data_IF_969338816393
#
_entry.id   IF_969338816393
#
_cell.length_a   1.000
_cell.length_b   1.000
_cell.length_c   1.000
_cell.angle_alpha   90.00
_cell.angle_beta   90.00
_cell.angle_gamma   90.00
#
_symmetry.space_group_name_H-M   'P 1'
#
loop_
_entity.id
_entity.type
_entity.pdbx_description
1 polymer ?
#
# COMPACT_ATOMS: atom_id res chain seq x y z
N UNK A 1 -9.30 -13.14 19.26
CA UNK A 1 -8.64 -12.71 20.47
C UNK A 1 -9.75 -11.80 20.72
N UNK A 2 -10.01 -11.57 21.95
CA UNK A 2 -10.67 -10.54 22.42
C UNK A 2 -10.43 -8.55 22.45
N UNK A 3 -10.69 -8.16 21.96
CA UNK A 3 -10.30 -6.52 22.25
C UNK A 3 -10.76 -6.11 23.59
N UNK A 4 -9.64 -5.48 24.49
CA UNK A 4 -10.57 -4.92 25.41
C UNK A 4 -11.06 -3.80 25.38
N UNK A 5 -12.62 -3.37 26.32
CA UNK A 5 -13.19 -2.34 26.08
C UNK A 5 -11.93 -1.47 26.70
N UNK A 6 -11.86 -0.33 25.84
CA UNK A 6 -10.71 1.10 26.52
C UNK A 6 -9.72 0.91 25.39
N UNK A 7 -9.30 0.44 24.01
CA UNK A 7 -8.67 0.63 23.27
C UNK A 7 -8.18 2.33 22.66
N UNK A 8 -7.34 3.24 23.61
CA UNK A 8 -6.61 4.09 22.68
C UNK A 8 -5.93 3.50 21.76
N UNK A 9 -5.75 4.13 20.57
CA UNK A 9 -4.50 4.67 20.07
C UNK A 9 -4.90 3.66 18.48
N UNK A 10 -5.98 3.68 17.63
CA UNK A 10 -6.19 3.30 16.46
C UNK A 10 -5.58 4.18 15.63
N UNK A 11 -4.79 3.31 14.18
CA UNK A 11 -4.25 3.98 13.21
C UNK A 11 -4.14 3.40 12.38
N UNK A 12 -4.61 3.90 10.89
CA UNK A 12 -4.44 4.24 9.49
C UNK A 12 -3.51 4.30 8.50
N UNK A 13 -2.65 3.34 8.47
CA UNK A 13 -1.74 3.76 6.94
C UNK A 13 -2.33 3.47 6.05
N UNK A 14 -3.21 4.63 5.26
CA UNK A 14 -3.82 4.99 4.23
C UNK A 14 -2.60 4.94 2.43
N UNK A 15 -2.26 3.46 2.50
CA UNK A 15 -1.36 3.26 1.56
C UNK A 15 -1.87 3.47 -0.04
N UNK A 16 -1.12 3.99 -1.56
CA UNK A 16 -1.58 3.91 -2.74
C UNK A 16 -1.86 2.31 -2.98
N UNK A 17 -1.28 1.51 -2.73
CA UNK A 17 -2.05 -0.16 -3.02
C UNK A 17 -2.33 -1.01 -1.57
N UNK A 18 -1.81 -0.54 -0.88
CA UNK A 18 -2.44 -1.61 0.20
C UNK A 18 -2.75 -0.56 1.43
N UNK A 19 -3.58 -0.54 2.38
CA UNK A 19 -4.03 -0.15 3.60
C UNK A 19 -3.52 -1.15 4.83
N UNK A 20 -2.93 -0.34 6.01
CA UNK A 20 -3.03 -1.10 7.32
C UNK A 20 -3.28 -0.46 8.41
N UNK A 21 -4.34 -1.15 8.95
CA UNK A 21 -4.99 -1.11 10.52
C UNK A 21 -4.37 -1.56 11.41
N UNK A 22 -3.65 -0.55 12.15
CA UNK A 22 -3.13 -1.11 13.55
C UNK A 22 -4.05 -0.12 14.88
N UNK A 23 -3.53 -1.08 15.98
CA UNK A 23 -3.91 -0.20 17.46
C UNK A 23 -2.64 -0.74 18.57
N UNK A 24 -3.19 -0.21 19.37
CA UNK A 24 -2.31 -0.08 20.74
C UNK A 24 -2.52 -1.53 21.50
N UNK A 25 -1.88 -2.38 21.51
CA UNK A 25 -2.30 -3.13 22.67
C UNK A 25 -1.64 -3.16 23.84
N UNK A 26 -2.66 -3.03 24.90
CA UNK A 26 -1.91 -2.53 26.28
C UNK A 26 -1.88 -3.82 26.81
N UNK A 27 -2.04 -5.01 26.58
CA UNK A 27 -1.65 -6.28 27.06
C UNK A 27 -0.72 -6.33 26.86
N UNK A 28 -0.38 -6.47 25.60
CA UNK A 28 1.00 -6.76 24.79
C UNK A 28 2.51 -5.36 25.24
N UNK A 29 1.67 -4.30 25.57
CA UNK A 29 2.78 -3.01 25.39
C UNK A 29 3.28 -2.97 24.17
N UNK A 30 2.60 -2.89 23.50
CA UNK A 30 3.13 -2.72 21.32
C UNK A 30 2.22 -2.59 21.10
N UNK A 31 2.19 -2.06 19.73
CA UNK A 31 1.42 -1.75 18.53
C UNK A 31 1.37 -3.23 17.52
N UNK A 32 -0.11 -3.40 17.41
CA UNK A 32 -0.40 -4.99 16.60
C UNK A 32 -1.28 -4.17 15.11
N UNK A 33 -1.02 -5.18 14.43
CA UNK A 33 -2.05 -4.89 13.17
C UNK A 33 -3.32 -5.63 13.33
N UNK A 34 -4.64 -4.72 13.01
CA UNK A 34 -5.36 -5.52 13.03
C UNK A 34 -6.42 -6.42 11.87
N UNK A 35 -6.13 -7.47 12.04
CA UNK A 35 -6.66 -8.34 10.70
C UNK A 35 -8.20 -8.15 10.28
N UNK A 36 -8.35 -8.24 9.24
CA UNK A 36 -9.98 -7.77 8.64
C UNK A 36 -9.93 -8.93 7.54
N UNK A 37 -10.48 -10.32 7.67
CA UNK A 37 -10.03 -11.30 6.96
C UNK A 37 -10.85 -11.32 6.07
N UNK A 38 -12.09 -10.17 6.02
CA UNK A 38 -13.27 -10.37 4.83
C UNK A 38 -12.66 -9.44 4.13
N UNK A 39 -11.74 -8.61 4.24
CA UNK A 39 -11.33 -7.37 2.90
C UNK A 39 -9.65 -7.58 2.91
N UNK A 40 -8.77 -8.38 3.66
CA UNK A 40 -7.64 -7.94 3.58
C UNK A 40 -7.11 -9.29 2.94
N UNK A 41 -5.95 -9.54 2.25
CA UNK A 41 -5.46 -10.40 1.25
C UNK A 41 -5.35 -12.06 1.82
N UNK A 42 -5.44 -12.98 1.50
CA UNK A 42 -5.09 -14.19 1.91
C UNK A 42 -4.31 -14.31 2.30
N UNK A 43 -4.34 -15.71 3.59
CA UNK A 43 -3.26 -15.99 4.12
C UNK A 43 -3.12 -17.70 3.06
N UNK A 44 -2.42 -17.24 2.15
CA UNK A 44 -2.22 -18.43 2.16
C UNK A 44 -0.86 -19.52 2.09
N UNK A 45 0.36 -18.32 2.99
CA UNK A 45 0.64 -18.87 3.96
C UNK A 45 1.14 -18.75 5.10
N UNK A 46 1.67 -19.18 5.95
CA UNK A 46 2.16 -18.79 7.68
C UNK A 46 3.23 -17.77 7.85
N UNK A 47 3.83 -17.51 6.56
CA UNK A 47 4.79 -16.23 6.49
C UNK A 47 4.51 -15.17 7.25
N UNK A 48 4.73 -14.63 7.90
CA UNK A 48 4.44 -13.13 8.60
C UNK A 48 5.16 -11.97 7.43
N UNK A 49 5.67 -12.24 6.88
CA UNK A 49 6.95 -11.41 5.59
C UNK A 49 5.58 -11.32 4.35
N UNK A 50 4.39 -11.88 4.10
CA UNK A 50 3.67 -11.71 2.60
C UNK A 50 2.58 -10.93 3.21
N UNK A 51 3.14 -10.03 3.56
CA UNK A 51 1.47 -9.14 4.43
C UNK A 51 0.55 -9.65 4.09
N UNK A 52 -0.10 -10.68 4.82
CA UNK A 52 -1.93 -10.91 4.83
C UNK A 52 -2.79 -10.11 5.62
N UNK A 53 -2.31 -9.10 6.16
CA UNK A 53 -2.84 -8.10 6.98
C UNK A 53 -3.00 -6.73 6.17
N UNK A 54 -2.99 -6.51 5.12
CA UNK A 54 -2.98 -5.69 4.56
C UNK A 54 -4.38 -5.44 3.85
N UNK A 55 -5.29 -4.47 3.27
CA UNK A 55 -6.01 -4.24 3.03
C UNK A 55 -5.77 -3.55 1.66
N UNK A 56 -6.00 -4.15 0.50
CA UNK A 56 -5.21 -3.51 -1.32
C UNK A 56 -6.68 -2.24 -1.03
N UNK A 57 -5.49 -0.91 -1.50
CA UNK A 57 -6.81 -0.17 -1.27
C UNK A 57 -7.48 0.08 -3.28
N UNK A 58 -8.18 -0.62 -2.96
CA UNK A 58 -9.02 -0.79 -4.39
C UNK A 58 -10.94 -1.15 -3.92
N UNK A 59 -10.83 -0.19 -4.74
CA UNK A 59 -13.11 -0.05 -4.74
C UNK A 59 -13.86 -0.73 -5.85
N UNK A 60 -14.52 -1.42 -6.05
CA UNK A 60 -15.58 -1.48 -6.51
C UNK A 60 -16.80 -1.36 -6.51
N UNK A 61 -17.60 -0.20 -7.14
CA UNK A 61 -18.81 0.35 -6.90
C UNK A 61 -20.02 -0.99 -7.30
N UNK A 62 -20.93 -0.90 -6.06
CA UNK A 62 -21.98 -2.30 -6.64
C UNK A 62 -23.31 -1.19 -7.72
N UNK A 63 -23.93 -1.73 -8.49
CA UNK A 63 -24.60 -1.09 -9.12
C UNK A 63 -26.28 -1.30 -8.22
N UNK A 64 -27.00 -0.17 -8.29
CA UNK A 64 -28.21 -0.05 -7.13
C UNK A 64 -29.10 -1.27 -7.92
N UNK A 65 -29.28 -1.79 -7.03
CA UNK A 65 -30.25 -2.86 -7.42
C UNK A 65 -32.44 -1.50 -8.31
N UNK A 66 -32.93 -1.24 -8.63
CA UNK A 66 -33.44 -0.24 -9.89
C UNK A 66 -34.38 -0.10 -8.48
N UNK A 67 -35.14 -0.67 -7.35
CA UNK A 67 -35.76 -0.25 -6.22
C UNK A 67 -35.42 1.09 -5.64
N UNK A 68 -34.73 0.57 -5.01
CA UNK A 68 -33.68 1.30 -4.35
C UNK A 68 -33.38 2.92 -5.01
N UNK A 69 -33.39 3.17 -5.96
CA UNK A 69 -34.35 4.25 -6.60
C UNK A 69 -34.90 5.41 -6.39
N UNK A 70 -35.94 4.35 -6.11
CA UNK A 70 -37.24 4.95 -5.66
C UNK A 70 -37.40 5.59 -4.23
N UNK A 71 -36.48 4.93 -3.73
CA UNK A 71 -36.28 4.72 -1.82
C UNK A 71 -34.94 5.94 -2.08
N UNK A 72 -34.57 6.97 -2.85
CA UNK A 72 -33.59 8.29 -2.82
C UNK A 72 -34.37 8.90 -2.36
N UNK A 73 -35.88 9.64 -2.25
CA UNK A 73 -36.65 10.50 -1.49
C UNK A 73 -37.06 10.15 -0.40
N UNK A 74 -36.40 9.45 0.34
CA UNK A 74 -36.87 9.21 1.86
C UNK A 74 -35.85 10.12 2.54
N UNK A 75 -36.25 10.22 3.92
CA UNK A 75 -35.42 11.08 4.84
C UNK A 75 -34.52 10.53 5.37
N UNK A 76 -32.98 10.79 5.66
CA UNK A 76 -31.95 10.63 5.81
C UNK A 76 -31.41 9.88 7.23
N UNK A 77 -32.37 9.48 7.96
CA UNK A 77 -32.41 8.69 9.07
C UNK A 77 -32.75 6.94 8.29
N UNK A 78 -33.63 7.47 7.56
CA UNK A 78 -34.11 6.27 6.64
C UNK A 78 -33.16 5.84 6.13
N UNK A 79 -32.57 6.12 5.08
CA UNK A 79 -31.39 5.75 4.39
C UNK A 79 -30.21 5.19 5.09
N UNK A 80 -29.90 5.18 6.21
CA UNK A 80 -28.80 5.06 7.03
C UNK A 80 -29.39 3.29 7.26
N UNK A 81 -30.20 3.13 7.43
CA UNK A 81 -31.27 1.49 7.75
C UNK A 81 -31.05 0.59 6.78
N UNK A 82 -31.50 1.29 5.37
CA UNK A 82 -31.74 0.63 4.22
C UNK A 82 -30.14 0.85 3.36
N UNK A 83 -29.78 0.94 3.33
CA UNK A 83 -28.52 1.24 2.55
C UNK A 83 -27.36 0.30 2.92
N UNK A 84 -27.78 -1.40 2.24
CA UNK A 84 -26.64 -1.91 2.59
C UNK A 84 -25.25 -1.92 1.51
N UNK A 85 -24.29 -2.91 2.05
CA UNK A 85 -23.16 -2.55 1.09
C UNK A 85 -22.71 -1.96 -0.14
N UNK A 86 -22.66 -0.75 -0.50
CA UNK A 86 -22.15 0.15 -1.59
C UNK A 86 -21.35 -0.03 -2.58
N UNK A 87 -20.06 -0.73 -1.89
CA UNK A 87 -19.07 -1.11 -2.74
C UNK A 87 -18.31 -2.23 -1.83
N UNK A 88 -17.48 -3.30 -2.40
CA UNK A 88 -16.64 -3.43 -2.06
C UNK A 88 -14.80 -3.26 -2.33
N UNK A 89 -14.66 -3.81 -1.40
CA UNK A 89 -12.82 -3.26 -1.06
C UNK A 89 -11.76 -4.00 -0.87
N UNK A 90 -11.06 -4.03 -0.88
CA UNK A 90 -10.08 -5.18 -0.88
C UNK A 90 -9.68 -6.12 -1.26
N UNK A 91 -9.82 -7.18 -0.65
CA UNK A 91 -9.98 -8.34 -2.02
C UNK A 91 -10.76 -9.08 -2.53
N UNK A 92 -12.22 -8.97 -2.03
CA UNK A 92 -13.31 -8.68 -2.61
C UNK A 92 -13.36 -8.33 -4.13
N UNK A 93 -12.91 -6.99 -3.92
CA UNK A 93 -13.08 -6.02 -5.29
C UNK A 93 -12.30 -6.39 -6.06
N UNK A 94 -11.34 -6.72 -5.34
CA UNK A 94 -9.62 -7.49 -6.71
C UNK A 94 -10.51 -8.66 -7.08
N UNK A 95 -10.86 -9.83 -6.64
CA UNK A 95 -11.62 -11.04 -7.26
C UNK A 95 -12.54 -10.81 -8.53
N UNK A 96 -13.48 -9.79 -7.58
CA UNK A 96 -14.23 -9.93 -9.23
C UNK A 96 -13.85 -8.90 -10.08
N UNK A 97 -12.56 -8.39 -10.11
CA UNK A 97 -12.35 -7.34 -11.45
C UNK A 97 -10.96 -8.28 -12.03
N UNK A 98 -10.92 -9.65 -11.53
CA UNK A 98 -9.75 -10.73 -11.91
C UNK A 98 -9.83 -10.82 -13.33
N UNK A 99 -9.05 -10.34 -14.28
CA UNK A 99 -8.90 -10.27 -16.01
C UNK A 99 -10.34 -9.68 -16.30
N UNK A 100 -10.86 -8.74 -15.83
CA UNK A 100 -11.74 -7.96 -16.04
C UNK A 100 -11.54 -6.77 -15.68
N UNK A 101 -11.95 -5.89 -16.70
CA UNK A 101 -11.71 -4.21 -16.59
C UNK A 101 -13.36 -3.43 -16.60
N UNK A 102 -13.82 -3.37 -15.43
CA UNK A 102 -15.07 -2.97 -15.10
C UNK A 102 -15.33 -1.62 -14.83
N UNK A 103 -15.78 -1.02 -15.83
CA UNK A 103 -16.02 0.59 -15.32
C UNK A 103 -16.23 0.96 -13.77
N UNK A 104 -17.11 0.48 -12.81
CA UNK A 104 -17.23 0.62 -11.85
C UNK A 104 -16.02 -0.09 -10.72
N UNK A 105 -14.91 -0.17 -11.10
CA UNK A 105 -13.50 -0.45 -10.60
C UNK A 105 -12.61 0.60 -10.24
N UNK A 106 -12.33 1.02 -9.41
CA UNK A 106 -11.39 2.09 -8.66
C UNK A 106 -10.01 1.22 -8.33
N UNK A 107 -8.92 1.21 -9.37
CA UNK A 107 -7.47 0.36 -8.82
C UNK A 107 -6.78 1.36 -8.17
N UNK A 108 -6.80 2.62 -7.81
CA UNK A 108 -6.24 3.43 -7.15
C UNK A 108 -7.16 4.80 -6.86
N UNK A 109 -6.83 5.55 -5.54
CA UNK A 109 -7.66 6.73 -5.55
C UNK A 109 -6.60 8.01 -4.74
N UNK A 110 -5.68 7.23 -3.94
CA UNK A 110 -4.72 8.17 -3.14
C UNK A 110 -4.37 8.95 -3.80
N UNK A 111 -3.54 8.95 -5.07
CA UNK A 111 -2.63 10.13 -5.53
C UNK A 111 -3.76 11.49 -5.68
N UNK A 112 -4.99 10.93 -6.68
CA UNK A 112 -5.62 12.18 -6.76
C UNK A 112 -6.33 12.86 -5.68
N UNK A 113 -6.43 12.44 -4.62
CA UNK A 113 -6.73 12.99 -2.97
C UNK A 113 -6.00 13.94 -2.88
N UNK A 114 -4.72 14.14 -3.40
CA UNK A 114 -3.52 15.26 -3.04
C UNK A 114 -4.15 16.50 -4.07
N UNK A 115 -4.28 16.63 -5.04
CA UNK A 115 -4.83 17.42 -5.98
C UNK A 115 -6.03 17.36 -6.47
N UNK A 116 -6.81 16.24 -7.37
CA UNK A 116 -7.44 16.02 -8.11
C UNK A 116 -8.64 15.05 -7.45
N UNK A 117 -9.18 15.66 -6.31
CA UNK A 117 -10.25 14.70 -5.56
C UNK A 117 -11.64 14.80 -5.93
N UNK A 118 -11.99 15.41 -7.35
CA UNK A 118 -13.20 15.56 -7.94
C UNK A 118 -12.90 14.94 -9.25
N UNK A 119 -11.62 14.45 -9.55
CA UNK A 119 -11.36 13.52 -10.57
C UNK A 119 -12.42 12.29 -11.36
N UNK A 120 -12.93 12.05 -11.83
CA UNK A 120 -13.69 10.87 -12.07
C UNK A 120 -12.68 10.00 -12.39
N UNK A 121 -13.00 8.97 -11.98
CA UNK A 121 -12.05 7.35 -11.85
C UNK A 121 -12.64 6.16 -12.09
N UNK A 122 -14.35 6.06 -11.71
CA UNK A 122 -14.89 5.24 -12.50
C UNK A 122 -16.34 5.67 -13.08
N UNK A 123 -17.02 4.82 -13.47
CA UNK A 123 -18.64 5.21 -13.52
C UNK A 123 -19.13 4.08 -13.05
N UNK A 124 -20.23 4.08 -12.37
CA UNK A 124 -21.74 2.99 -12.39
C UNK A 124 -22.87 4.12 -12.72
N UNK A 125 -23.01 2.62 -13.80
CA UNK A 125 -24.12 3.40 -14.64
C UNK A 125 -24.06 4.64 -15.65
N UNK A 126 -25.11 5.83 -15.53
CA UNK A 126 -24.40 6.48 -15.87
C UNK A 126 -23.48 8.24 -15.15
N UNK A 127 -23.56 7.52 -13.80
CA UNK A 127 -22.82 8.29 -13.13
C UNK A 127 -21.38 8.47 -12.73
N UNK A 128 -20.47 9.00 -12.97
CA UNK A 128 -19.00 9.30 -12.70
C UNK A 128 -18.82 9.23 -11.21
N UNK A 129 -18.30 8.03 -10.85
CA UNK A 129 -17.43 8.26 -9.48
C UNK A 129 -16.04 9.08 -9.28
N UNK A 130 -15.65 9.68 -8.58
CA UNK A 130 -14.15 10.66 -8.19
C UNK A 130 -13.40 9.71 -7.31
N UNK A 131 -12.12 10.30 -6.94
CA UNK A 131 -11.41 9.59 -5.92
C UNK A 131 -12.51 10.21 -4.69
N UNK A 132 -12.96 11.38 -4.16
CA UNK A 132 -13.61 11.61 -2.72
C UNK A 132 -14.45 10.36 -3.17
N UNK A 133 -15.51 10.03 -3.76
CA UNK A 133 -16.21 8.44 -3.68
C UNK A 133 -15.24 7.61 -3.08
N UNK A 134 -14.59 7.36 -4.23
CA UNK A 134 -13.90 6.01 -3.66
C UNK A 134 -13.48 6.14 -1.96
N UNK A 135 -12.41 7.28 -2.10
CA UNK A 135 -11.93 7.37 -0.35
C UNK A 135 -13.21 7.11 0.80
N UNK A 136 -14.40 7.81 0.73
CA UNK A 136 -15.17 8.11 1.22
C UNK A 136 -15.74 6.74 1.51
N UNK A 137 -16.23 5.57 0.04
CA UNK A 137 -16.51 3.85 0.02
C UNK A 137 -15.97 3.07 0.76
N UNK A 138 -14.54 3.06 0.40
CA UNK A 138 -13.22 2.30 1.06
C UNK A 138 -13.24 2.54 2.51
N UNK A 139 -12.56 4.60 2.78
CA UNK A 139 -13.44 4.30 4.80
C UNK A 139 -14.45 3.57 4.89
N UNK A 140 -15.28 3.98 4.61
CA UNK A 140 -16.62 3.64 5.13
C UNK A 140 -17.17 1.75 5.43
N UNK A 141 -16.54 0.87 4.61
CA UNK A 141 -16.39 -0.40 4.51
C UNK A 141 -15.18 -0.45 5.26
N UNK A 142 -13.87 -0.34 5.11
CA UNK A 142 -12.68 -0.23 5.96
C UNK A 142 -13.42 -0.16 7.62
N UNK A 143 -14.15 0.92 8.14
CA UNK A 143 -14.21 1.34 9.53
C UNK A 143 -15.74 0.32 9.95
N UNK A 144 -16.35 -0.44 9.21
CA UNK A 144 -17.58 -1.22 9.25
C UNK A 144 -17.01 -2.67 9.55
N UNK A 145 -15.92 -3.13 8.67
CA UNK A 145 -15.04 -4.15 9.32
C UNK A 145 -14.17 -4.07 10.16
N UNK A 146 -13.81 -3.12 10.61
CA UNK A 146 -12.96 -2.68 12.31
C UNK A 146 -14.01 -2.93 13.31
N UNK A 147 -15.22 -2.44 12.94
CA UNK A 147 -16.40 -2.48 14.20
C UNK A 147 -16.96 -4.32 14.10
N UNK A 148 -16.57 -4.62 13.13
CA UNK A 148 -17.75 -6.34 12.74
C UNK A 148 -16.46 -7.05 13.55
N UNK A 149 -15.07 -6.98 13.24
CA UNK A 149 -14.08 -7.26 13.91
C UNK A 149 -13.82 -7.35 15.67
N UNK A 150 -13.73 -6.06 15.82
CA UNK A 150 -13.40 -5.55 17.16
C UNK A 150 -14.65 -5.36 18.41
N UNK A 151 -15.53 -5.27 17.43
CA UNK A 151 -16.80 -4.97 18.33
C UNK A 151 -16.87 -3.36 19.01
N UNK A 152 -15.93 -2.74 18.25
CA UNK A 152 -16.15 -1.46 18.63
C UNK A 152 -16.08 -0.31 17.67
N UNK A 153 -16.64 1.29 18.00
CA UNK A 153 -16.65 1.84 16.84
C UNK A 153 -15.26 2.83 17.05
N UNK A 154 -14.67 3.15 15.87
CA UNK A 154 -13.54 3.88 15.67
C UNK A 154 -13.98 5.41 16.11
N UNK A 155 -13.06 6.28 17.13
CA UNK A 155 -13.84 7.66 17.45
C UNK A 155 -12.81 8.74 17.30
N UNK A 156 -11.51 8.05 18.28
CA UNK A 156 -10.21 8.66 17.28
C UNK A 156 -9.30 7.84 16.38
N UNK A 157 -8.66 8.32 15.63
CA UNK A 157 -8.03 7.84 14.94
C UNK A 157 -6.82 8.58 14.44
N UNK A 158 -5.41 7.82 14.21
CA UNK A 158 -4.51 8.61 13.69
C UNK A 158 -4.44 8.24 11.85
N UNK A 159 -4.23 8.58 11.17
CA UNK A 159 -4.22 8.51 9.54
C UNK A 159 -2.43 8.77 8.81
N UNK A 160 -2.16 8.44 8.95
CA UNK A 160 -0.20 8.79 7.89
C UNK A 160 -0.50 9.41 6.90
N UNK A 161 0.06 10.38 6.57
CA UNK A 161 -0.03 11.13 5.72
C UNK A 161 1.36 11.40 5.13
N UNK A 162 1.54 11.33 3.64
CA UNK A 162 3.01 11.74 2.81
C UNK A 162 3.22 12.94 3.00
N UNK A 163 4.56 13.51 3.57
CA UNK A 163 5.35 14.68 3.86
C UNK A 163 4.87 15.15 2.65
N UNK A 164 4.36 15.18 1.41
CA UNK A 164 4.54 16.15 0.28
C UNK A 164 2.61 16.11 0.06
N UNK A 165 2.05 16.22 1.04
CA UNK A 165 0.62 15.42 0.68
C UNK A 165 0.07 17.35 1.22
N UNK A 166 -0.39 18.21 0.23
CA UNK A 166 -0.91 19.30 0.36
C UNK A 166 -2.07 19.21 1.67
N UNK A 167 -2.25 20.56 2.15
CA UNK A 167 -3.56 20.31 2.97
C UNK A 167 -4.59 19.93 2.73
N UNK A 168 -4.85 19.74 1.19
CA UNK A 168 -6.13 18.72 0.78
C UNK A 168 -5.77 17.62 0.80
N UNK A 169 -5.62 17.05 0.66
CA UNK A 169 -5.66 15.70 1.27
C UNK A 169 -5.40 15.35 2.92
N UNK A 170 -5.07 16.32 3.63
CA UNK A 170 -5.42 16.25 4.90
C UNK A 170 -7.08 16.17 4.87
N UNK A 171 -7.75 17.22 4.22
CA UNK A 171 -8.84 18.05 4.69
C UNK A 171 -9.57 16.81 4.11
N UNK A 172 -9.65 16.41 2.78
CA UNK A 172 -10.08 14.93 2.24
C UNK A 172 -10.64 14.01 3.10
N UNK A 173 -9.72 13.38 3.67
CA UNK A 173 -9.11 12.41 4.46
C UNK A 173 -10.18 12.49 5.88
N UNK A 174 -9.79 13.92 6.50
CA UNK A 174 -10.89 14.28 7.79
C UNK A 174 -11.89 14.34 7.28
N UNK A 175 -12.40 15.11 6.26
CA UNK A 175 -13.95 15.19 6.28
C UNK A 175 -14.43 14.17 5.98
N UNK A 176 -14.04 12.98 5.30
CA UNK A 176 -14.58 11.71 5.39
C UNK A 176 -14.47 11.39 6.29
N UNK A 177 -13.91 11.19 7.00
CA UNK A 177 -13.64 10.26 8.69
C UNK A 177 -14.49 10.75 9.30
N UNK A 178 -14.96 12.18 9.45
CA UNK A 178 -15.68 13.13 10.26
C UNK A 178 -17.59 12.54 10.23
N UNK A 179 -17.46 12.80 8.47
CA UNK A 179 -18.90 12.27 8.25
C UNK A 179 -19.16 10.88 8.35
N UNK A 180 -18.29 9.45 8.81
CA UNK A 180 -18.40 8.28 8.92
C UNK A 180 -18.53 8.49 10.67
N UNK A 181 -18.33 9.35 11.48
CA UNK A 181 -18.72 9.38 12.83
C UNK A 181 -17.32 9.37 13.75
N UNK A 182 -16.04 9.69 12.99
CA UNK A 182 -15.06 9.55 13.88
C UNK A 182 -14.68 11.05 14.71
N UNK A 183 -14.86 10.98 15.50
CA UNK A 183 -15.21 12.22 16.47
C UNK A 183 -13.18 13.15 16.07
N UNK A 184 -12.47 12.71 16.59
CA UNK A 184 -10.94 12.73 16.26
C UNK A 184 -10.13 12.60 15.17
N UNK A 185 -9.38 13.12 14.69
CA UNK A 185 -8.31 12.71 13.39
C UNK A 185 -7.52 13.32 13.70
N UNK A 186 -6.09 13.14 13.78
CA UNK A 186 -4.77 13.02 13.97
C UNK A 186 -3.97 12.86 12.35
N UNK A 187 -3.13 13.61 12.28
CA UNK A 187 -2.39 13.19 11.52
C UNK A 187 -0.83 12.95 11.27
N UNK A 188 -0.11 11.88 11.09
CA UNK A 188 0.84 11.44 11.81
C UNK A 188 2.40 11.32 9.85
N UNK A 189 3.06 12.24 9.56
CA UNK A 189 3.52 11.77 8.69
C UNK A 189 4.56 10.68 8.81
N UNK A 190 4.35 10.24 7.45
CA UNK A 190 5.03 8.82 6.85
C UNK A 190 6.52 8.87 7.95
N UNK A 191 7.15 9.48 7.83
CA UNK A 191 8.71 8.94 7.91
C UNK A 191 8.78 9.34 9.46
N UNK A 192 7.56 10.08 10.21
CA UNK A 192 8.03 10.10 11.96
C UNK A 192 6.82 8.47 12.05
N UNK A 193 5.91 8.17 11.68
CA UNK A 193 5.59 6.74 11.64
C UNK A 193 6.57 5.35 11.35
N UNK A 194 7.47 5.85 10.36
CA UNK A 194 8.26 4.99 10.18
C UNK A 194 9.66 4.95 11.00
N UNK A 195 10.30 6.18 11.78
CA UNK A 195 11.10 5.94 12.53
C UNK A 195 10.61 5.25 14.08
N UNK A 196 9.34 5.42 14.06
CA UNK A 196 8.93 4.85 15.50
C UNK A 196 8.26 3.59 15.38
N UNK A 197 8.10 3.05 13.95
CA UNK A 197 7.56 1.62 13.88
C UNK A 197 8.66 0.73 13.27
N UNK A 198 10.10 1.21 13.34
CA UNK A 198 11.92 0.50 13.44
C UNK A 198 11.79 1.33 14.99
N UNK A 199 11.35 1.48 15.69
CA UNK A 199 11.89 1.63 16.90
C UNK A 199 13.06 2.30 17.04
N UNK A 200 13.11 3.78 15.87
CA UNK A 200 14.18 4.63 16.66
C UNK A 200 13.47 5.83 17.35
N UNK A 201 14.62 6.13 18.44
CA UNK A 201 14.81 6.94 19.53
C UNK A 201 14.90 8.39 18.83
N UNK A 202 13.84 9.13 19.35
CA UNK A 202 13.40 10.43 18.65
C UNK A 202 13.98 11.38 19.66
N UNK A 203 14.88 10.95 21.11
CA UNK A 203 15.30 11.88 22.14
C UNK A 203 16.10 13.20 21.65
N UNK A 204 16.81 12.94 20.71
CA UNK A 204 17.50 14.04 19.74
C UNK A 204 17.25 14.25 18.52
N UNK A 205 17.54 15.09 17.52
CA UNK A 205 17.63 16.12 16.04
C UNK A 205 18.22 14.63 15.55
N UNK A 206 17.52 14.12 14.52
CA UNK A 206 17.95 12.89 13.47
C UNK A 206 18.03 12.85 12.32
N UNK A 207 18.81 13.20 11.50
CA UNK A 207 19.07 13.08 9.69
C UNK A 207 18.28 11.82 9.34
N UNK A 208 17.39 11.29 8.72
CA UNK A 208 16.64 10.19 8.48
C UNK A 208 16.58 10.04 7.17
N UNK A 209 17.14 9.19 6.09
CA UNK A 209 16.35 9.08 4.69
C UNK A 209 15.90 7.89 4.59
N UNK A 210 14.09 7.85 4.18
CA UNK A 210 13.63 7.15 4.19
C UNK A 210 13.41 6.81 2.61
N UNK A 211 12.67 5.59 2.11
CA UNK A 211 12.97 4.65 0.79
C UNK A 211 12.11 4.32 0.94
N UNK A 212 10.91 4.98 0.60
CA UNK A 212 9.42 4.12 0.40
C UNK A 212 9.26 3.44 -1.19
N UNK A 213 9.30 2.31 -1.77
CA UNK A 213 9.13 1.67 -2.65
C UNK A 213 7.74 0.58 -2.85
N UNK A 214 6.52 1.23 -3.06
CA UNK A 214 5.37 1.20 -3.36
C UNK A 214 5.34 -0.15 -4.65
N UNK A 215 4.10 -0.59 -4.97
CA UNK A 215 3.22 -0.86 -5.97
C UNK A 215 3.59 0.29 -7.10
N UNK A 216 3.29 1.23 -7.14
CA UNK A 216 3.09 2.03 -8.33
C UNK A 216 4.30 3.17 -8.06
N UNK A 217 5.42 3.83 -7.30
CA UNK A 217 5.74 4.80 -6.79
C UNK A 217 7.15 4.78 -6.04
N UNK A 218 8.36 4.86 -5.81
CA UNK A 218 9.33 5.33 -5.65
C UNK A 218 9.63 6.80 -5.04
N UNK A 219 9.55 6.36 -3.48
CA UNK A 219 9.69 8.25 -3.07
C UNK A 219 10.98 7.97 -2.45
N UNK A 220 11.91 8.79 -2.33
CA UNK A 220 13.35 8.86 -1.89
C UNK A 220 13.07 10.47 -0.77
N UNK A 221 13.06 10.10 0.67
CA UNK A 221 13.15 11.80 1.34
C UNK A 221 14.03 11.60 2.78
N UNK A 222 14.72 12.68 2.23
CA UNK A 222 15.37 13.02 3.54
C UNK A 222 14.86 14.11 4.98
N UNK A 223 15.04 13.67 5.61
CA UNK A 223 14.02 14.28 6.81
C UNK A 223 15.23 14.72 8.23
N UNK A 224 14.70 15.66 8.69
CA UNK A 224 14.89 16.17 9.83
C UNK A 224 14.20 15.70 10.72
N UNK A 225 14.28 14.58 11.61
CA UNK A 225 13.01 14.62 12.66
C UNK A 225 13.76 15.00 14.07
N UNK A 226 13.03 16.54 14.76
CA UNK A 226 13.22 16.62 16.09
C UNK A 226 12.22 15.92 16.86
N UNK A 227 12.24 16.02 18.36
CA UNK A 227 11.65 15.38 19.10
C UNK A 227 10.59 16.42 19.09
N UNK A 228 10.70 17.53 18.78
CA UNK A 228 9.59 18.49 19.22
C UNK A 228 8.54 18.34 18.11
N UNK A 229 8.97 18.28 16.69
CA UNK A 229 8.21 18.06 15.26
C UNK A 229 7.63 16.64 15.37
N UNK A 230 8.55 15.53 15.86
CA UNK A 230 7.94 13.94 15.86
C UNK A 230 6.64 14.18 16.91
N UNK A 231 6.86 14.59 18.52
CA UNK A 231 5.71 14.64 19.21
C UNK A 231 4.29 15.07 18.26
N UNK A 232 4.31 16.61 17.32
CA UNK A 232 3.69 16.64 16.54
C UNK A 232 3.14 15.90 15.78
N UNK A 233 3.95 14.84 15.01
CA UNK A 233 3.65 14.44 14.47
C UNK A 233 4.25 14.53 13.04
N UNK A 234 4.86 15.42 12.76
CA UNK A 234 5.75 15.94 11.74
C UNK A 234 6.69 15.96 11.47
N UNK A 235 7.66 16.15 10.12
CA UNK A 235 9.22 16.05 9.29
C UNK A 235 9.21 16.88 8.99
N UNK A 236 10.31 17.62 9.15
CA UNK A 236 11.24 19.02 8.33
C UNK A 236 11.92 17.92 7.51
N UNK A 237 11.02 18.10 5.82
CA UNK A 237 11.36 17.93 4.34
C UNK A 237 13.50 18.31 4.48
N UNK A 238 14.13 18.37 4.11
CA UNK A 238 15.12 18.73 4.11
C UNK A 238 15.52 18.33 2.21
N UNK A 239 14.96 17.80 1.29
CA UNK A 239 14.87 16.98 0.39
C UNK A 239 14.02 15.62 0.20
N UNK A 240 13.58 15.70 -1.03
CA UNK A 240 13.20 14.66 -1.59
C UNK A 240 13.18 14.35 -3.23
N UNK A 241 12.69 13.32 -3.46
CA UNK A 241 12.53 12.89 -4.95
C UNK A 241 11.89 11.02 -5.05
N UNK A 242 10.53 12.18 -6.20
CA UNK A 242 9.43 10.93 -6.44
C UNK A 242 9.84 10.32 -7.83
N UNK A 243 9.70 9.06 -8.09
CA UNK A 243 9.48 8.47 -9.62
C UNK A 243 8.22 7.96 -9.60
N UNK A 244 7.75 7.50 -11.06
CA UNK A 244 6.43 6.20 -11.13
C UNK A 244 7.67 5.41 -11.46
N UNK A 245 7.96 4.47 -10.24
CA UNK A 245 8.67 3.80 -10.17
C UNK A 245 8.50 2.56 -8.99
N UNK A 246 7.73 1.56 -9.28
CA UNK A 246 7.26 0.84 -8.31
C UNK A 246 7.42 -0.80 -9.05
N UNK A 247 6.97 -1.95 -8.04
CA UNK A 247 6.47 -3.07 -8.07
C UNK A 247 5.66 -3.18 -9.50
N UNK A 248 4.22 -2.62 -10.02
CA UNK A 248 3.61 -2.77 -11.20
C UNK A 248 4.69 -2.25 -12.08
N UNK A 249 5.91 -1.71 -12.07
CA UNK A 249 7.07 -1.65 -13.71
C UNK A 249 7.55 -2.76 -13.32
N UNK A 250 8.07 -3.19 -12.45
CA UNK A 250 8.77 -4.47 -12.25
C UNK A 250 8.14 -6.15 -12.98
N UNK A 251 6.69 -5.40 -12.53
CA UNK A 251 5.71 -6.54 -12.93
C UNK A 251 5.72 -6.75 -14.54
N UNK A 252 5.14 -5.64 -15.16
CA UNK A 252 5.63 -5.04 -15.98
C UNK A 252 6.97 -5.94 -17.47
N UNK A 253 7.91 -5.44 -16.41
CA UNK A 253 9.65 -5.94 -17.06
C UNK A 253 9.41 -7.70 -17.14
N UNK A 254 8.79 -8.22 -15.95
CA UNK A 254 9.12 -9.46 -15.86
C UNK A 254 8.07 -10.46 -16.81
N UNK A 255 6.97 -9.72 -16.43
CA UNK A 255 6.02 -10.02 -17.95
C UNK A 255 6.76 -10.00 -19.41
N UNK A 256 7.24 -8.91 -19.35
CA UNK A 256 7.96 -8.85 -21.14
C UNK A 256 9.25 -9.69 -21.37
N UNK A 257 10.03 -9.93 -20.06
CA UNK A 257 10.87 -10.67 -20.78
C UNK A 257 10.76 -12.35 -20.28
N UNK A 258 9.43 -12.91 -19.97
CA UNK A 258 9.27 -13.79 -19.31
C UNK A 258 8.16 -14.77 -21.13
N UNK A 259 7.57 -13.60 -21.28
CA UNK A 259 6.63 -13.81 -22.74
C UNK A 259 7.46 -13.80 -23.84
N UNK A 260 8.21 -13.09 -24.42
CA UNK A 260 9.83 -12.94 -24.96
C UNK A 260 10.20 -14.13 -24.96
N UNK A 261 11.15 -14.66 -23.90
CA UNK A 261 11.36 -16.03 -23.74
C UNK A 261 10.32 -17.35 -24.46
N UNK A 262 8.89 -17.42 -24.07
CA UNK A 262 7.77 -17.89 -24.71
C UNK A 262 7.79 -17.76 -26.09
N UNK A 263 8.28 -16.92 -26.59
CA UNK A 263 7.94 -16.12 -28.24
C UNK A 263 6.63 -15.71 -28.33
N UNK A 264 5.99 -15.27 -27.47
CA UNK A 264 4.65 -14.46 -27.46
C UNK A 264 4.80 -13.19 -27.10
N UNK A 265 4.38 -12.36 -28.62
CA UNK A 265 4.06 -10.69 -28.32
C UNK A 265 3.20 -10.48 -27.75
N UNK A 266 3.41 -9.49 -27.17
CA UNK A 266 2.33 -8.82 -25.86
C UNK A 266 1.91 -7.46 -26.77
N UNK A 267 2.38 -7.33 -28.09
CA UNK A 267 1.88 -6.17 -28.85
C UNK A 267 1.46 -6.84 -30.26
N UNK A 268 1.29 -7.89 -30.37
CA UNK A 268 0.91 -7.99 -31.78
C UNK A 268 -1.00 -8.10 -31.51
N UNK A 269 -1.88 -8.23 -30.76
CA UNK A 269 -3.08 -7.62 -31.06
C UNK A 269 -3.90 -6.89 -30.13
N UNK A 270 -4.26 -5.99 -30.08
CA UNK A 270 -5.37 -4.89 -29.15
C UNK A 270 -6.67 -5.36 -29.38
N UNK A 271 -7.06 -7.25 -29.49
CA UNK A 271 -8.35 -7.35 -29.38
C UNK A 271 -9.06 -7.22 -27.82
N UNK A 272 -10.16 -7.20 -27.51
CA UNK A 272 -10.84 -7.40 -25.83
C UNK A 272 -9.86 -9.23 -25.53
N UNK A 273 -10.15 -9.91 -26.11
CA UNK A 273 -9.18 -10.93 -25.77
C UNK A 273 -7.94 -11.11 -25.10
N UNK A 274 -6.73 -10.50 -26.31
CA UNK A 274 -5.69 -9.92 -25.76
C UNK A 274 -5.39 -9.21 -25.02
N UNK A 275 -6.35 -7.85 -24.42
CA UNK A 275 -6.35 -7.16 -22.88
C UNK A 275 -6.91 -7.83 -22.01
N UNK A 276 -7.54 -9.10 -22.03
CA UNK A 276 -8.00 -10.03 -21.11
C UNK A 276 -6.91 -10.64 -20.40
N UNK A 277 -5.99 -11.82 -21.63
CA UNK A 277 -4.66 -12.11 -20.59
C UNK A 277 -3.94 -11.41 -20.41
N UNK A 278 -3.29 -10.65 -21.43
CA UNK A 278 -2.25 -9.63 -21.06
C UNK A 278 -2.67 -9.12 -19.17
N UNK A 279 -3.59 -8.92 -18.80
CA UNK A 279 -4.21 -8.25 -17.54
C UNK A 279 -3.77 -9.50 -17.08
N UNK A 280 -4.27 -11.07 -16.98
CA UNK A 280 -4.32 -12.02 -16.68
C UNK A 280 -2.49 -12.44 -16.15
N UNK A 281 -2.02 -12.44 -16.97
CA UNK A 281 -0.05 -12.68 -17.33
C UNK A 281 -0.07 -11.06 -16.36
N UNK A 282 -0.01 -10.40 -16.70
CA UNK A 282 0.52 -9.31 -15.19
C UNK A 282 0.50 -9.89 -13.81
N UNK A 283 -0.98 -9.96 -13.77
CA UNK A 283 -1.36 -10.39 -12.30
C UNK A 283 -0.77 -11.64 -11.73
N UNK A 284 0.08 -12.96 -12.83
CA UNK A 284 0.66 -13.98 -12.75
C UNK A 284 2.16 -13.25 -12.39
N UNK A 285 2.63 -12.59 -12.99
CA UNK A 285 3.78 -11.68 -13.11
C UNK A 285 4.01 -11.14 -11.95
N UNK A 286 2.92 -10.39 -11.18
CA UNK A 286 3.22 -9.99 -9.79
C UNK A 286 2.98 -11.46 -8.94
N UNK A 287 2.16 -12.22 -9.27
CA UNK A 287 2.81 -13.37 -8.22
C UNK A 287 4.26 -13.83 -8.02
N UNK A 288 4.43 -14.24 -9.07
CA UNK A 288 5.96 -15.08 -9.10
C UNK A 288 6.86 -13.87 -8.88
N UNK A 289 7.05 -12.69 -8.90
CA UNK A 289 7.68 -11.38 -8.35
C UNK A 289 8.02 -11.41 -6.86
N UNK A 290 6.56 -11.73 -6.63
CA UNK A 290 6.43 -11.55 -5.05
C UNK A 290 6.81 -12.97 -4.65
N UNK A 291 6.25 -14.15 -4.87
CA UNK A 291 6.84 -15.62 -4.48
C UNK A 291 8.43 -15.23 -4.28
N UNK A 292 9.17 -15.11 -5.82
CA UNK A 292 10.81 -14.96 -5.60
C UNK A 292 11.12 -14.01 -4.38
N UNK A 293 10.35 -13.54 -3.48
CA UNK A 293 11.09 -12.53 -2.16
C UNK A 293 11.14 -14.14 -0.99
N UNK A 294 10.37 -15.00 -1.05
CA UNK A 294 10.52 -15.57 -0.14
C UNK A 294 11.13 -17.38 -0.95
N UNK A 295 10.53 -17.48 -1.86
CA UNK A 295 11.15 -19.16 -2.86
C UNK A 295 12.67 -18.77 -3.43
N UNK A 296 13.21 -19.79 -3.77
CA UNK A 296 14.14 -20.04 -4.66
C UNK A 296 13.81 -19.36 -6.04
N UNK A 297 12.80 -20.35 -6.25
CA UNK A 297 12.56 -20.75 -7.68
C UNK A 297 10.81 -20.86 -7.88
N UNK A 298 10.28 -20.05 -8.48
CA UNK A 298 8.61 -20.01 -9.17
C UNK A 298 8.66 -20.32 -10.50
N UNK A 299 7.67 -20.90 -10.77
CA UNK A 299 7.04 -21.36 -11.97
C UNK A 299 6.07 -20.06 -12.54
N UNK A 300 6.55 -19.52 -13.56
CA UNK A 300 5.69 -18.94 -14.23
C UNK A 300 4.88 -19.27 -15.41
N UNK A 301 3.22 -19.39 -14.76
CA UNK A 301 2.23 -20.51 -15.40
C UNK A 301 1.63 -19.43 -16.57
N UNK A 302 1.83 -19.85 -17.74
CA UNK A 302 1.59 -18.72 -19.31
C UNK A 302 0.46 -19.95 -19.82
N UNK A 303 -1.11 -19.28 -19.95
CA UNK A 303 -1.63 -19.72 -21.13
C UNK A 303 -1.70 -18.95 -22.09
N UNK A 304 -1.93 -19.70 -23.29
CA UNK A 304 -1.90 -19.23 -24.83
C UNK A 304 -3.37 -18.10 -24.65
N UNK A 305 -3.13 -16.97 -25.56
CA UNK A 305 -4.62 -15.67 -25.63
C UNK A 305 -5.57 -17.07 -25.89
N UNK A 306 -6.75 -16.64 -25.74
CA UNK A 306 -7.73 -17.24 -26.15
C UNK A 306 -8.25 -18.24 -25.46
N UNK A 307 -7.78 -18.92 -24.99
CA UNK A 307 -7.71 -20.16 -24.15
C UNK A 307 -8.19 -20.22 -22.51
N UNK A 308 -9.83 -20.76 -21.86
CA UNK A 308 -9.85 -20.58 -20.89
C UNK A 308 -8.95 -21.11 -19.40
N UNK A 309 -8.85 -19.85 -18.78
CA UNK A 309 -7.78 -20.27 -17.97
C UNK A 309 -8.41 -21.21 -16.80
N UNK A 310 -7.89 -22.53 -17.19
CA UNK A 310 -8.54 -24.02 -16.61
C UNK A 310 -6.79 -24.32 -15.94
N UNK A 311 -6.33 -23.93 -14.46
CA UNK A 311 -5.62 -24.74 -13.78
C UNK A 311 -5.18 -26.04 -13.94
N UNK A 312 -6.12 -26.71 -14.49
CA UNK A 312 -5.69 -28.70 -14.08
C UNK A 312 -5.41 -29.22 -15.82
N UNK A 313 -5.26 -28.31 -16.77
CA UNK A 313 -5.20 -28.98 -18.28
C UNK A 313 -4.38 -27.86 -19.07
N UNK A 314 -3.24 -27.72 -19.08
CA UNK A 314 -2.44 -27.44 -20.46
C UNK A 314 -1.97 -27.98 -20.79
N UNK A 315 -2.31 -27.86 -22.28
CA UNK A 315 -1.79 -28.57 -23.11
C UNK A 315 -1.27 -27.17 -24.22
N UNK A 316 0.22 -26.67 -24.31
CA UNK A 316 0.29 -26.16 -25.16
C UNK A 316 1.27 -25.04 -24.20
N UNK A 317 1.16 -24.98 -22.77
CA UNK A 317 1.27 -23.88 -22.04
C UNK A 317 2.82 -23.94 -21.49
N UNK A 318 3.44 -23.32 -22.18
CA UNK A 318 5.65 -23.42 -21.03
C UNK A 318 5.23 -22.90 -19.83
N UNK A 319 6.23 -23.49 -19.45
CA UNK A 319 6.66 -22.93 -17.84
C UNK A 319 8.21 -22.41 -17.97
N UNK A 320 8.21 -21.41 -17.72
CA UNK A 320 9.38 -20.27 -17.37
C UNK A 320 9.61 -20.41 -15.91
N UNK A 321 10.21 -20.24 -15.50
CA UNK A 321 11.02 -20.18 -13.71
C UNK A 321 11.75 -18.87 -13.57
N UNK A 322 11.22 -18.31 -12.70
CA UNK A 322 11.86 -16.85 -11.90
C UNK A 322 12.74 -17.74 -10.59
N UNK A 323 14.26 -17.50 -10.54
CA UNK A 323 14.61 -17.12 -9.32
C UNK A 323 15.18 -15.61 -9.42
N UNK A 324 15.70 -15.52 -7.47
CA UNK A 324 15.92 -14.04 -7.68
C UNK A 324 17.41 -13.54 -8.00
N UNK A 325 18.42 -14.63 -8.87
CA UNK A 325 19.12 -13.94 -10.10
C UNK A 325 18.70 -12.96 -11.11
N UNK A 326 18.10 -13.65 -11.96
CA UNK A 326 17.22 -13.87 -13.00
C UNK A 326 16.48 -11.93 -12.73
N UNK A 327 15.35 -12.39 -11.37
CA UNK A 327 14.57 -11.04 -10.88
C UNK A 327 15.96 -9.81 -11.01
N UNK A 328 16.86 -9.80 -10.27
CA UNK A 328 17.80 -9.00 -10.03
C UNK A 328 18.66 -8.42 -11.65
N UNK A 329 18.43 -9.65 -12.51
CA UNK A 329 19.20 -9.11 -13.86
C UNK A 329 18.12 -8.68 -14.78
N UNK A 330 16.83 -8.38 -14.56
CA UNK A 330 15.45 -7.68 -14.78
C UNK A 330 16.06 -6.22 -14.35
N UNK A 331 15.85 -6.54 -13.09
CA UNK A 331 15.88 -4.81 -12.59
C UNK A 331 17.36 -4.04 -12.87
N UNK A 332 18.45 -5.29 -13.23
CA UNK A 332 19.98 -4.07 -13.59
C UNK A 332 19.48 -3.80 -15.44
N UNK A 333 18.86 -4.37 -16.05
CA UNK A 333 19.02 -4.19 -17.34
C UNK A 333 17.70 -3.11 -17.83
N UNK A 334 16.93 -3.02 -16.91
CA UNK A 334 15.66 -2.10 -16.86
C UNK A 334 16.38 -0.86 -15.94
N UNK A 335 17.61 -0.62 -15.33
CA UNK A 335 18.17 0.44 -14.79
C UNK A 335 17.51 1.06 -13.52
N UNK A 336 16.98 0.03 -12.83
CA UNK A 336 16.01 0.28 -11.71
C UNK A 336 17.11 0.77 -10.59
N UNK A 337 18.01 0.20 -10.17
CA UNK A 337 19.02 0.60 -9.44
C UNK A 337 19.72 1.88 -9.74
N UNK A 338 19.69 2.06 -11.19
CA UNK A 338 20.86 3.58 -11.39
C UNK A 338 19.76 4.51 -11.37
N UNK A 339 18.01 4.20 -11.46
CA UNK A 339 17.43 5.29 -11.16
C UNK A 339 16.90 5.48 -9.97
N UNK A 340 17.30 4.43 -8.40
CA UNK A 340 17.30 4.45 -7.02
C UNK A 340 18.77 5.53 -6.92
N UNK A 341 19.73 4.82 -7.39
CA UNK A 341 21.36 5.63 -6.80
C UNK A 341 21.03 7.01 -7.06
N UNK A 342 20.50 7.62 -8.25
CA UNK A 342 20.75 8.65 -8.69
C UNK A 342 19.20 8.94 -8.08
N UNK A 343 18.44 9.07 -7.36
CA UNK A 343 17.07 9.64 -6.45
C UNK A 343 18.01 10.03 -5.10
N UNK A 344 18.97 8.73 -4.53
CA UNK A 344 19.60 9.03 -3.42
C UNK A 344 20.52 10.33 -3.39
N UNK A 345 21.22 10.19 -4.20
CA UNK A 345 22.46 11.25 -4.76
C UNK A 345 22.17 12.44 -4.52
N UNK A 346 20.88 12.71 -5.46
CA UNK A 346 19.82 14.11 -6.03
C UNK A 346 19.64 14.52 -4.52
N UNK A 347 19.02 14.05 -2.97
CA UNK A 347 17.99 14.12 -2.58
C UNK A 347 19.38 14.09 -1.24
N UNK A 348 20.78 14.00 -1.64
CA UNK A 348 21.53 14.57 -0.36
C UNK A 348 22.29 15.35 -0.85
N UNK A 349 22.27 15.75 -2.53
CA UNK A 349 23.02 16.86 -3.14
C UNK A 349 22.40 18.06 -2.71
N UNK A 350 20.81 18.49 -2.89
CA UNK A 350 20.15 19.15 -2.96
C UNK A 350 19.87 19.65 -1.00
N UNK A 351 20.43 18.36 -0.45
CA UNK A 351 20.28 19.09 1.10
C UNK A 351 21.55 19.34 1.58
N UNK A 352 22.74 19.42 0.72
CA UNK A 352 24.15 19.52 0.71
C UNK A 352 24.98 19.10 1.77
N UNK A 353 24.13 17.17 1.70
CA UNK A 353 24.72 16.43 2.94
C UNK A 353 25.16 15.61 2.09
N UNK A 354 26.03 14.46 2.98
CA UNK A 354 26.71 13.29 2.34
C UNK A 354 25.81 11.89 3.12
N UNK A 355 26.37 10.55 2.61
CA UNK A 355 26.07 9.51 2.94
C UNK A 355 26.34 9.40 5.08
N UNK A 356 27.43 10.16 4.87
CA UNK A 356 27.81 10.12 6.27
C UNK A 356 27.21 10.70 7.47
N UNK A 357 26.15 11.59 6.59
CA UNK A 357 25.33 12.76 7.76
C UNK A 357 23.81 11.92 7.83
N UNK A 358 23.68 11.17 7.20
CA UNK A 358 22.13 10.20 6.81
C UNK A 358 23.03 9.76 8.86
N UNK A 359 21.86 9.44 9.88
CA UNK A 359 22.31 8.65 11.21
C UNK A 359 21.05 6.92 10.77
N UNK A 360 20.27 7.61 10.06
CA UNK A 360 19.25 6.11 9.95
C UNK A 360 18.71 5.54 8.95
N UNK A 361 18.58 4.73 7.75
CA UNK A 361 17.92 4.83 7.05
C UNK A 361 17.14 3.86 6.54
N UNK A 362 15.66 4.30 6.03
CA UNK A 362 14.49 3.42 6.69
C UNK A 362 14.10 2.52 5.30
N UNK A 363 14.43 1.54 4.95
CA UNK A 363 13.33 1.24 3.93
C UNK A 363 11.55 0.69 4.28
N UNK A 364 10.87 1.30 3.27
CA UNK A 364 9.76 0.77 3.48
C UNK A 364 9.04 0.65 2.11
N UNK A 365 7.54 -0.15 2.01
CA UNK A 365 7.16 -0.58 1.14
C UNK A 365 7.55 -1.97 0.62
N UNK A 366 6.38 -2.67 -0.19
CA UNK A 366 6.78 -4.02 -0.63
C UNK A 366 8.05 -4.52 -1.19
N UNK A 367 8.24 -2.99 -2.46
CA UNK A 367 9.09 -3.57 -3.47
C UNK A 367 10.50 -3.47 -3.08
N UNK A 368 10.82 -2.96 -1.58
CA UNK A 368 12.13 -2.61 -0.76
C UNK A 368 12.81 -4.64 -0.83
N UNK A 369 11.45 -5.22 -0.66
CA UNK A 369 11.92 -6.90 -0.68
C UNK A 369 12.66 -6.88 -2.35
N UNK A 370 12.82 -6.54 -3.01
CA UNK A 370 13.53 -6.68 -4.23
C UNK A 370 15.00 -7.15 -4.26
N UNK A 371 15.25 -8.54 -4.71
CA UNK A 371 16.78 -8.84 -4.56
C UNK A 371 17.63 -7.96 -4.64
N UNK A 372 18.68 -7.64 -4.06
CA UNK A 372 19.67 -6.55 -4.13
C UNK A 372 19.16 -5.34 -3.02
N UNK A 373 18.08 -5.04 -3.25
CA UNK A 373 17.40 -3.76 -2.84
C UNK A 373 18.19 -3.21 -1.37
N UNK A 374 18.36 -4.41 -0.33
CA UNK A 374 18.93 -4.27 1.06
C UNK A 374 20.18 -4.07 0.98
N UNK A 375 21.22 -4.62 -0.13
CA UNK A 375 22.71 -4.73 -0.29
C UNK A 375 23.10 -3.63 -0.65
N UNK A 376 22.27 -2.55 -1.58
CA UNK A 376 22.28 -1.61 -2.41
C UNK A 376 22.95 -0.41 -1.17
N UNK A 377 21.94 -0.33 -0.03
CA UNK A 377 22.15 0.87 0.95
C UNK A 377 22.95 0.50 1.87
N UNK A 378 23.13 -1.29 2.47
CA UNK A 378 24.41 -1.42 3.45
C UNK A 378 25.74 -1.22 2.99
N UNK A 379 26.21 -1.42 1.49
CA UNK A 379 27.16 -0.56 0.69
C UNK A 379 27.34 1.17 0.89
N UNK A 380 26.58 1.68 0.94
CA UNK A 380 26.43 3.23 1.11
C UNK A 380 26.36 3.80 2.29
N UNK A 381 25.71 2.76 3.56
CA UNK A 381 25.10 3.70 4.31
C UNK A 381 25.82 2.77 5.58
N UNK A 382 26.62 1.89 5.58
CA UNK A 382 26.79 0.83 6.78
C UNK A 382 25.32 0.18 7.63
N UNK A 383 25.57 -1.02 7.57
CA UNK A 383 24.54 -2.24 7.75
C UNK A 383 23.99 -1.91 8.94
N UNK A 384 24.32 -1.08 10.30
CA UNK A 384 23.62 -0.59 11.41
C UNK A 384 22.93 0.50 11.22
N UNK A 385 22.64 0.96 9.77
CA UNK A 385 22.36 2.24 9.90
C UNK A 385 20.70 2.28 9.29
N UNK A 386 20.55 0.92 8.81
CA UNK A 386 20.27 0.49 8.04
C UNK A 386 18.92 -0.53 7.97
N UNK A 387 17.46 0.22 8.27
CA UNK A 387 16.20 -0.97 9.04
C UNK A 387 15.43 -0.96 7.90
N UNK A 388 15.22 -2.25 7.86
CA UNK A 388 14.16 -3.24 6.94
C UNK A 388 13.18 -3.97 6.81
N UNK A 389 13.25 -4.24 8.13
CA UNK A 389 12.25 -5.45 8.95
C UNK A 389 10.81 -4.99 8.62
N UNK A 390 9.63 -6.05 8.56
CA UNK A 390 8.19 -5.42 8.31
C UNK A 390 7.92 -4.74 7.04
N UNK A 391 8.80 -4.27 5.88
CA UNK A 391 8.60 -2.99 5.49
C UNK A 391 7.60 -2.47 5.29
N UNK A 392 6.36 -3.61 5.00
CA UNK A 392 4.84 -3.13 4.74
C UNK A 392 4.16 -2.60 6.18
N UNK A 393 4.63 -3.17 7.62
CA UNK A 393 3.83 -3.11 8.51
C UNK A 393 4.54 -1.64 9.65
N UNK A 394 5.48 -1.23 8.98
CA UNK A 394 6.61 -0.26 9.73
C UNK A 394 5.47 0.92 9.76
N UNK A 395 5.05 1.84 9.16
CA UNK A 395 4.59 2.77 9.38
C UNK A 395 2.97 2.62 9.79
N UNK A 396 2.24 1.50 9.49
CA UNK A 396 1.38 1.21 10.60
C UNK A 396 1.31 0.86 12.03
N UNK A 397 2.60 0.27 12.30
CA UNK A 397 2.84 0.39 13.60
C UNK A 397 3.01 1.57 14.34
N UNK A 398 4.25 2.23 13.87
CA UNK A 398 4.31 3.49 14.49
C UNK A 398 3.69 4.69 14.54
N UNK A 399 2.36 4.38 13.20
CA UNK A 399 1.42 5.67 13.80
C UNK A 399 0.48 4.85 14.90
N UNK A 400 0.43 3.40 15.21
CA UNK A 400 -0.71 3.45 16.42
C UNK A 400 0.33 3.69 17.30
N UNK A 401 1.47 3.76 17.96
CA UNK A 401 2.47 3.99 18.66
C UNK A 401 2.21 5.72 18.93
N UNK A 402 2.14 6.54 17.78
CA UNK A 402 2.08 8.03 17.82
C UNK A 402 0.78 7.94 18.50
N UNK A 403 -0.59 6.99 17.61
CA UNK A 403 -1.91 7.20 18.16
C UNK A 403 -2.11 7.13 19.65
N UNK A 404 -1.20 5.88 20.51
CA UNK A 404 -0.86 5.78 22.06
C UNK A 404 -0.36 6.90 22.99
N UNK A 405 0.03 7.56 22.08
CA UNK A 405 0.73 8.55 22.76
C UNK A 405 2.57 7.99 23.18
N UNK A 406 3.18 6.94 22.83
CA UNK A 406 4.11 6.09 22.84
C UNK A 406 5.20 6.47 22.37
N UNK A 407 6.02 6.92 22.52
CA UNK A 407 6.67 7.69 21.52
C UNK A 407 8.41 7.28 22.25
N UNK A 408 8.50 6.50 23.21
CA UNK A 408 9.72 6.27 23.48
C UNK A 408 10.20 4.98 22.81
N UNK A 409 11.30 4.74 22.72
CA UNK A 409 11.93 3.05 22.19
C UNK A 409 10.86 2.11 22.65
N UNK A 410 10.59 1.68 21.29
CA UNK A 410 9.44 -0.10 21.61
C UNK A 410 11.15 -0.33 21.74
N UNK A 411 11.56 -1.55 22.61
CA UNK A 411 12.19 -2.72 22.20
C UNK A 411 11.76 -3.56 21.32
N UNK A 412 11.61 -3.60 20.10
CA UNK A 412 10.84 -4.53 19.39
C UNK A 412 12.49 -5.49 19.40
N UNK A 413 12.17 -6.39 19.92
CA UNK A 413 13.08 -7.61 19.94
C UNK A 413 13.07 -8.36 18.96
N UNK A 414 14.84 -7.87 17.93
CA UNK A 414 14.59 -8.41 17.12
C UNK A 414 14.84 -9.94 17.27
#
# INVERSE_FOLDING_TARGET
MAFSRGQAGWALDLGTTNSGVACWDESLGRPRLVELPAVCRKLETSDPLEAPRLVPSVVHFLEKPGVVDRLGNWPPLARRFFLGQRALIGRPALERNEGVSHPAFVPTFKPALSGEALRPLARVGRESVTARDAANAFLRELLREIKKVSGQRVRDLVVTSPVAAFETYRAEVQQALRHLGVRRVRFVDEPVAAALGYGISLDHPRTVLVVDVGGGTMHVVLVRLSPKDAAAGEAAVLAKRGLPLGGNAVDGWVLNELCREMGHDLDADDDEVSRIWRRLMLAEACRVKEAVYFEQDVAFLMSPPGQTFRMETRPGGGTVRLDRERLRGILDQQGFYRSLAHSVEGVLEQAGLTAADVEDVLLVGGSTLLPGFFSFFEERFERRRVRAWQPFEAVAYGAACFAADRMDTLDFIV
#
